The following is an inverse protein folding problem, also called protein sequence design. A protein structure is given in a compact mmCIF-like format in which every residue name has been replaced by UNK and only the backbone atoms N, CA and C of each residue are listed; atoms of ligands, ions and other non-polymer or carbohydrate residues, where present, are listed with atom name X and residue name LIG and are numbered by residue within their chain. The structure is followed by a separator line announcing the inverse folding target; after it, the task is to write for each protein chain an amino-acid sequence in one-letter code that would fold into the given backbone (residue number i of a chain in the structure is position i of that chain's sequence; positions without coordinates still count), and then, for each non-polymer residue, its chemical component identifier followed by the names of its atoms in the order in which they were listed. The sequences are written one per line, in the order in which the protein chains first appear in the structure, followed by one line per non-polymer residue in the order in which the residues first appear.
data_IF_096147940846
#
_entry.id   IF_096147940846
#
_cell.length_a   1.000
_cell.length_b   1.000
_cell.length_c   1.000
_cell.angle_alpha   90.00
_cell.angle_beta   90.00
_cell.angle_gamma   90.00
#
_symmetry.space_group_name_H-M   'P 1'
#
loop_
_entity.id
_entity.type
_entity.pdbx_description
1 polymer ?
#
# COMPACT_ATOMS: atom_id res chain seq x y z
N UNK A 1 10.11 2.38 12.62
CA UNK A 1 9.27 3.27 11.89
C UNK A 1 9.32 3.19 10.45
N UNK A 2 8.92 2.45 9.67
CA UNK A 2 9.21 2.71 7.95
C UNK A 2 9.08 3.94 7.52
N UNK A 3 10.06 4.85 7.40
CA UNK A 3 9.97 6.12 7.16
C UNK A 3 9.46 6.20 5.58
N UNK A 4 8.67 6.79 5.36
CA UNK A 4 8.15 6.80 3.84
C UNK A 4 9.21 7.66 3.38
N UNK A 5 9.57 7.29 1.72
CA UNK A 5 10.27 8.16 0.74
C UNK A 5 9.58 8.97 0.39
N UNK A 6 8.07 9.66 0.85
CA UNK A 6 7.19 10.33 0.31
C UNK A 6 6.09 11.22 1.22
N UNK A 7 5.42 11.82 1.43
CA UNK A 7 4.86 12.21 2.40
C UNK A 7 2.91 11.75 2.41
N UNK A 8 2.94 10.59 3.02
CA UNK A 8 1.87 9.93 3.03
C UNK A 8 0.26 10.24 1.94
N UNK A 9 -0.33 9.69 1.57
CA UNK A 9 -1.84 10.15 0.39
C UNK A 9 -2.26 10.29 2.04
N UNK A 10 -3.65 11.12 1.48
CA UNK A 10 -5.02 11.22 2.65
C UNK A 10 -5.41 9.92 3.13
N UNK A 11 -5.44 9.59 4.30
CA UNK A 11 -6.24 8.63 4.87
C UNK A 11 -5.44 7.40 4.37
N UNK A 12 -3.65 7.50 4.40
CA UNK A 12 -2.80 6.51 3.79
C UNK A 12 -2.51 6.07 5.32
N UNK A 13 -2.17 4.82 5.71
CA UNK A 13 -1.58 4.49 6.44
C UNK A 13 -0.48 2.71 6.04
N UNK A 14 0.62 2.64 7.10
CA UNK A 14 1.77 1.93 6.88
C UNK A 14 2.34 0.94 7.54
N UNK A 15 2.12 -0.41 7.60
CA UNK A 15 2.04 -1.14 8.62
C UNK A 15 2.95 -2.77 7.88
N UNK A 16 2.96 -3.54 8.60
CA UNK A 16 3.62 -5.08 8.29
C UNK A 16 2.12 -5.71 8.66
N UNK A 17 2.11 -6.83 8.53
CA UNK A 17 1.46 -7.87 8.48
C UNK A 17 2.36 -9.59 8.17
N UNK A 18 2.02 -10.23 9.54
CA UNK A 18 2.45 -11.56 8.83
C UNK A 18 1.48 -12.28 8.36
N UNK A 19 2.24 -12.72 7.31
CA UNK A 19 1.69 -13.55 6.31
C UNK A 19 2.50 -14.89 5.81
N UNK A 20 2.07 -16.36 6.56
CA UNK A 20 2.78 -17.14 6.70
C UNK A 20 4.41 -16.99 7.29
N UNK A 21 4.64 -16.14 8.24
CA UNK A 21 6.14 -16.02 8.47
C UNK A 21 7.11 -14.94 7.57
N UNK A 22 6.32 -14.59 6.58
CA UNK A 22 6.32 -13.54 5.95
C UNK A 22 5.86 -12.03 6.43
N UNK A 23 6.91 -10.99 7.09
CA UNK A 23 6.21 -9.94 7.10
C UNK A 23 6.23 -9.16 5.65
N UNK A 24 5.15 -8.79 5.56
CA UNK A 24 4.67 -8.13 4.38
C UNK A 24 4.46 -6.57 4.67
N UNK A 25 5.02 -5.91 4.53
CA UNK A 25 5.04 -4.33 4.44
C UNK A 25 3.80 -3.80 3.09
N UNK A 26 2.84 -2.83 3.84
CA UNK A 26 1.76 -2.58 3.19
C UNK A 26 1.83 -1.34 3.33
N UNK A 27 1.12 -0.69 2.71
CA UNK A 27 -0.17 0.84 2.25
C UNK A 27 -1.09 0.47 2.27
N UNK A 28 -2.23 1.01 2.96
CA UNK A 28 -3.40 0.68 2.75
C UNK A 28 -4.31 2.33 2.73
N UNK A 29 -4.46 2.75 1.99
CA UNK A 29 -5.28 4.24 1.58
C UNK A 29 -7.05 3.75 1.72
N UNK A 30 -7.82 4.17 3.08
CA UNK A 30 -9.39 3.59 3.31
C UNK A 30 -9.42 5.10 3.57
N UNK A 31 -10.71 5.60 2.64
CA UNK A 31 -11.07 6.86 2.75
C UNK A 31 -12.42 6.40 3.59
N UNK A 32 -13.33 7.53 4.37
CA UNK A 32 -14.59 7.13 5.04
C UNK A 32 -15.44 6.28 4.68
N UNK A 33 -15.28 6.50 3.26
CA UNK A 33 -17.09 6.39 2.36
C UNK A 33 -16.29 4.86 1.30
N UNK A 34 -15.59 4.75 1.62
CA UNK A 34 -15.00 3.51 0.81
C UNK A 34 -16.14 2.50 0.81
N UNK A 35 -16.14 2.27 -1.00
CA UNK A 35 -17.64 1.90 -1.48
C UNK A 35 -16.96 0.09 -2.15
N UNK A 36 -15.32 0.18 -2.25
CA UNK A 36 -14.98 -1.44 -2.96
C UNK A 36 -13.72 -1.50 -2.46
N UNK A 37 -12.96 -2.48 -2.25
CA UNK A 37 -11.29 -2.31 -2.23
C UNK A 37 -11.02 -2.57 -3.92
N UNK A 38 -9.42 -2.12 -3.68
CA UNK A 38 -8.56 -2.46 -4.55
C UNK A 38 -7.02 -2.87 -4.32
N UNK A 39 -6.56 -3.77 -4.90
CA UNK A 39 -5.35 -4.19 -4.09
C UNK A 39 -4.30 -4.11 -5.55
N UNK A 40 -3.29 -3.51 -5.51
CA UNK A 40 -2.65 -2.92 -6.41
C UNK A 40 -1.46 -3.88 -6.16
N UNK A 41 -0.81 -4.64 -7.20
CA UNK A 41 0.54 -5.41 -6.85
C UNK A 41 1.72 -5.55 -8.00
N UNK A 42 2.94 -4.72 -7.64
CA UNK A 42 4.32 -4.37 -8.97
C UNK A 42 4.50 -5.06 -9.66
N UNK A 43 5.58 -4.87 -10.57
CA UNK A 43 6.42 -5.36 -11.10
C UNK A 43 7.55 -6.03 -10.43
N UNK A 44 8.80 -6.39 -11.56
CA UNK A 44 9.86 -7.14 -10.79
C UNK A 44 10.29 -6.22 -10.27
N UNK A 45 10.86 -5.05 -10.40
CA UNK A 45 11.57 -3.96 -10.38
C UNK A 45 10.85 -3.03 -9.01
N UNK A 46 9.67 -3.42 -8.88
CA UNK A 46 8.64 -2.66 -7.97
C UNK A 46 8.42 -2.55 -6.81
N UNK A 47 7.91 -1.67 -6.59
CA UNK A 47 7.47 -1.23 -4.85
C UNK A 47 6.20 -1.15 -4.91
N UNK A 48 5.44 -1.52 -3.57
CA UNK A 48 4.34 -0.55 -3.37
C UNK A 48 3.93 1.09 -3.04
N UNK A 49 5.18 1.54 -3.18
CA UNK A 49 5.48 2.97 -3.34
C UNK A 49 4.95 3.85 -4.72
N UNK A 50 5.35 2.46 -5.92
CA UNK A 50 4.92 3.26 -7.37
C UNK A 50 3.71 3.26 -7.66
N UNK A 51 2.36 3.14 -6.76
CA UNK A 51 1.41 2.99 -6.75
C UNK A 51 0.95 4.34 -5.56
N UNK A 52 1.66 5.33 -5.25
CA UNK A 52 1.51 6.32 -4.60
C UNK A 52 0.19 7.53 -4.80
N UNK A 53 0.61 7.83 -6.42
CA UNK A 53 -0.55 8.95 -6.98
C UNK A 53 -1.67 8.07 -7.63
N UNK A 54 -1.65 7.05 -7.83
CA UNK A 54 -2.78 5.93 -8.16
C UNK A 54 -3.97 5.73 -6.80
N UNK A 55 -3.05 5.41 -5.92
CA UNK A 55 -4.04 5.42 -4.86
C UNK A 55 -4.66 6.43 -4.23
N UNK A 56 -4.10 7.74 -4.27
CA UNK A 56 -4.48 8.76 -4.15
C UNK A 56 -5.92 9.20 -4.86
N UNK A 57 -5.50 9.08 -6.46
CA UNK A 57 -6.65 9.16 -7.34
C UNK A 57 -8.23 8.22 -7.34
N UNK A 58 -7.35 6.72 -6.82
CA UNK A 58 -8.89 5.88 -6.40
C UNK A 58 -9.14 5.86 -4.95
N UNK A 59 -8.61 6.69 -4.03
CA UNK A 59 -9.21 7.15 -3.32
C UNK A 59 -10.67 8.15 -2.76
N UNK A 60 -9.97 9.20 -3.72
CA UNK A 60 -10.71 9.77 -4.14
C UNK A 60 -12.51 9.72 -4.49
N UNK A 61 -11.95 8.64 -5.25
CA UNK A 61 -12.88 7.75 -6.11
C UNK A 61 -13.73 6.80 -5.41
N UNK A 62 -13.44 6.40 -3.99
CA UNK A 62 -14.63 5.81 -3.02
C UNK A 62 -13.70 4.15 -2.58
N UNK A 63 -12.46 4.19 -3.49
CA UNK A 63 -12.08 3.04 -3.37
C UNK A 63 -11.23 2.89 -1.87
N UNK A 64 -10.93 1.45 -1.06
CA UNK A 64 -9.98 1.69 -0.17
C UNK A 64 -8.74 0.55 -1.03
N UNK A 65 -7.72 1.58 -0.90
CA UNK A 65 -6.40 0.83 -2.09
C UNK A 65 -5.47 0.07 -0.91
N UNK A 66 -5.15 -1.17 -1.21
CA UNK A 66 -3.93 -1.52 -0.57
C UNK A 66 -3.13 -2.14 -1.45
N UNK A 67 -1.69 -1.89 -1.02
CA UNK A 67 -0.52 -2.14 -1.86
C UNK A 67 0.37 -2.92 -0.98
N UNK A 68 1.35 -4.01 -1.28
CA UNK A 68 2.21 -4.50 -0.33
C UNK A 68 3.54 -4.92 -1.29
N UNK A 69 4.62 -4.74 -0.80
CA UNK A 69 6.12 -5.58 -1.34
C UNK A 69 5.81 -6.80 -1.22
N UNK A 70 6.09 -7.18 -2.47
CA UNK A 70 6.28 -8.84 -2.74
C UNK A 70 6.86 -9.40 -1.25
N UNK A 71 7.12 -10.70 -1.23
CA UNK A 71 7.99 -11.65 -0.54
C UNK A 71 9.02 -11.39 -0.95
N UNK A 72 10.47 -10.84 -0.07
CA UNK A 72 11.44 -10.75 -0.18
C UNK A 72 12.30 -9.45 -0.93
N UNK A 73 10.66 -8.35 -1.23
CA UNK A 73 10.94 -7.16 -1.81
C UNK A 73 11.20 -5.99 -1.13
N UNK A 74 11.85 -4.82 -1.27
CA UNK A 74 11.53 -3.32 -0.89
C UNK A 74 12.19 -3.74 0.71
N UNK A 75 10.46 -3.21 1.48
CA UNK A 75 10.48 -3.85 2.93
C UNK A 75 10.07 -4.88 3.69
N UNK A 76 9.50 -5.99 2.45
CA UNK A 76 8.84 -6.67 2.94
C UNK A 76 10.14 -7.59 3.10
N UNK A 77 10.24 -8.98 4.39
CA UNK A 77 11.01 -9.87 4.73
C UNK A 77 10.93 -11.02 3.72
#
# INVERSE_FOLDING_TARGET
MLEPLLPLPPHASVYTVDAEGVELAVLDVNPPNAHSDVHLMHGFTGSKEDFWELSAQLSQLGYRVVAHDHRGQSQSS
#
